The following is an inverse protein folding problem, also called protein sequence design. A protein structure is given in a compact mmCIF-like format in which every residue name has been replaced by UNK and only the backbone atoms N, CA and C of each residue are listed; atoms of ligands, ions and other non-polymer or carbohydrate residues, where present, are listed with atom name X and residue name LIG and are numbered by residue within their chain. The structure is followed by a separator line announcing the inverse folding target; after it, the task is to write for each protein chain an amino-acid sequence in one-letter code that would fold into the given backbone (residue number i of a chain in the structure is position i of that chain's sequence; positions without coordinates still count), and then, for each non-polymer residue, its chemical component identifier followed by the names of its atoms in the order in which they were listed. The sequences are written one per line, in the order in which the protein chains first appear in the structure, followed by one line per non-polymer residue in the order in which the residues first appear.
data_IF_737076714477
#
_entry.id   IF_737076714477
#
_cell.length_a   1.000
_cell.length_b   1.000
_cell.length_c   1.000
_cell.angle_alpha   90.00
_cell.angle_beta   90.00
_cell.angle_gamma   90.00
#
_symmetry.space_group_name_H-M   'P 1'
#
loop_
_entity.id
_entity.type
_entity.pdbx_description
1 polymer ?
#
# COMPACT_ATOMS: atom_id res chain seq x y z
N UNK A 1 -5.56 -1.05 8.57
CA UNK A 1 -6.08 -0.27 7.71
C UNK A 1 -6.06 -0.54 6.17
N UNK A 2 -6.29 -0.08 4.86
CA UNK A 2 -6.98 -0.04 3.34
C UNK A 2 -5.41 0.42 2.85
N UNK A 3 -4.77 -0.82 2.11
CA UNK A 3 -3.79 -0.55 1.19
C UNK A 3 -4.47 -1.39 -0.01
N UNK A 4 -3.35 -0.85 -1.40
CA UNK A 4 -3.65 -1.07 -2.65
C UNK A 4 -2.45 -2.35 -3.30
N UNK A 5 -3.12 -3.41 -3.87
CA UNK A 5 -1.85 -4.27 -4.20
C UNK A 5 -1.85 -4.52 -5.87
N UNK A 6 -0.77 -5.18 -6.16
CA UNK A 6 -1.38 -5.70 -7.58
C UNK A 6 -0.92 -7.29 -7.76
N UNK A 7 -2.01 -7.88 -7.74
CA UNK A 7 -2.22 -9.37 -7.34
C UNK A 7 -1.81 -9.94 -8.15
N UNK A 8 -1.39 -9.27 -9.81
CA UNK A 8 -1.21 -10.06 -10.53
C UNK A 8 -0.87 -8.98 -11.85
N UNK A 9 0.60 -9.13 -12.74
CA UNK A 9 0.49 -7.78 -13.91
C UNK A 9 -0.76 -8.33 -14.76
N UNK A 10 -0.78 -6.63 -15.08
CA UNK A 10 -2.02 -6.29 -15.87
C UNK A 10 -1.91 -4.88 -15.61
N UNK A 11 -3.51 -3.89 -16.78
CA UNK A 11 -3.45 -2.89 -16.13
C UNK A 11 -3.91 -2.22 -15.10
N UNK A 12 -4.57 -1.19 -14.93
CA UNK A 12 -5.36 -0.53 -13.46
C UNK A 12 -6.70 -1.86 -13.47
N UNK A 13 -7.49 -2.41 -14.29
CA UNK A 13 -8.01 -3.29 -13.77
C UNK A 13 -7.96 -4.65 -12.52
N UNK A 14 -6.36 -4.49 -12.76
CA UNK A 14 -5.36 -5.96 -11.69
C UNK A 14 -5.85 -5.21 -10.74
N UNK A 15 -5.39 -4.00 -10.48
CA UNK A 15 -5.44 -3.44 -9.10
C UNK A 15 -6.97 -3.19 -8.14
N UNK A 16 -6.34 -3.90 -6.54
CA UNK A 16 -7.42 -4.48 -5.57
C UNK A 16 -7.17 -3.54 -4.51
N UNK A 17 -7.94 -2.80 -3.69
CA UNK A 17 -7.83 -2.15 -2.56
C UNK A 17 -8.38 -3.79 -1.13
N UNK A 18 -7.37 -3.33 -0.65
CA UNK A 18 -7.74 -4.95 0.11
C UNK A 18 -7.64 -4.05 1.87
N UNK A 19 -8.17 -4.90 2.88
CA UNK A 19 -8.12 -4.61 4.41
C UNK A 19 -6.42 -5.13 4.52
N UNK A 20 -6.26 -4.67 5.21
CA UNK A 20 -4.55 -5.10 5.93
C UNK A 20 -4.63 -4.78 7.89
N UNK A 21 -3.67 -5.66 8.38
CA UNK A 21 -3.67 -5.38 9.66
C UNK A 21 -3.05 -3.72 9.74
N UNK A 22 -3.09 -3.46 10.77
CA UNK A 22 -1.91 -1.92 11.17
C UNK A 22 -0.83 -2.35 11.46
N UNK A 23 0.37 -1.94 10.53
CA UNK A 23 1.93 -2.68 10.55
C UNK A 23 2.96 -1.75 12.21
N UNK A 24 3.33 -2.73 12.89
CA UNK A 24 4.20 -2.26 13.97
C UNK A 24 5.73 -2.22 13.61
N UNK A 25 6.21 -0.98 13.34
CA UNK A 25 7.48 -0.88 13.07
C UNK A 25 8.61 -1.35 13.79
N UNK A 26 9.72 -2.23 13.57
CA UNK A 26 10.50 -3.18 13.94
C UNK A 26 11.87 -1.57 14.65
N UNK A 27 13.17 -2.29 14.93
CA UNK A 27 13.90 -1.19 15.62
C UNK A 27 14.44 -0.60 14.53
N UNK A 28 14.36 0.90 14.53
CA UNK A 28 15.00 1.37 13.52
C UNK A 28 14.39 2.33 12.61
N UNK A 29 12.69 1.28 12.24
CA UNK A 29 11.74 1.87 11.21
C UNK A 29 10.58 2.85 12.25
N UNK A 30 10.05 3.44 11.01
CA UNK A 30 8.90 4.65 11.52
C UNK A 30 7.60 4.11 11.15
N UNK A 31 6.66 4.37 11.16
CA UNK A 31 5.54 3.90 11.17
C UNK A 31 4.88 5.22 10.98
N UNK A 32 4.36 5.50 9.82
CA UNK A 32 4.00 6.71 9.21
C UNK A 32 2.24 6.89 9.25
N UNK A 33 1.18 7.71 9.35
CA UNK A 33 0.12 7.56 8.82
C UNK A 33 0.17 8.51 7.41
N UNK A 34 -0.40 7.69 6.44
CA UNK A 34 -0.62 8.08 5.40
C UNK A 34 -1.71 8.92 4.79
N UNK A 35 -1.75 10.45 4.79
CA UNK A 35 -2.97 11.42 4.31
C UNK A 35 -2.86 11.42 2.89
N UNK A 36 -2.20 11.03 2.09
CA UNK A 36 -2.35 11.34 1.11
C UNK A 36 -1.11 10.50 0.52
N UNK A 37 -0.93 9.93 -1.03
CA UNK A 37 -0.28 8.95 -1.72
C UNK A 37 0.14 9.56 -3.09
N UNK A 38 1.26 9.68 -3.19
CA UNK A 38 1.71 9.92 -4.77
C UNK A 38 1.73 8.75 -6.17
N UNK A 39 1.00 9.25 -6.88
CA UNK A 39 1.23 7.98 -8.27
C UNK A 39 2.63 8.44 -9.55
N UNK A 40 3.41 7.47 -9.52
CA UNK A 40 4.46 7.35 -10.52
C UNK A 40 3.79 6.81 -11.45
N UNK A 41 5.08 6.60 -12.37
CA UNK A 41 4.84 5.38 -13.55
C UNK A 41 5.96 4.76 -12.78
N UNK A 42 5.43 3.31 -12.86
CA UNK A 42 6.57 2.64 -12.78
C UNK A 42 6.62 1.40 -13.43
#
# INVERSE_FOLDING_TARGET
MKKIVYPRAGGVETIQIVDAEEPSPAKGEVCVRVHRAGVNFA
#
